data_IF_179025110880
#
_entry.id   IF_179025110880
#
_cell.length_a   1.000
_cell.length_b   1.000
_cell.length_c   1.000
_cell.angle_alpha   90.00
_cell.angle_beta   90.00
_cell.angle_gamma   90.00
#
_symmetry.space_group_name_H-M   'P 1'
#
loop_
_entity.id
_entity.type
_entity.pdbx_description
1 polymer ?
#
# COMPACT_ATOMS: atom_id res chain seq x y z
N UNK A 1 27.15 3.48 15.45
CA UNK A 1 26.09 4.41 15.19
C UNK A 1 25.45 4.61 14.12
N UNK A 2 26.43 4.11 12.59
CA UNK A 2 25.32 4.53 11.53
C UNK A 2 24.17 3.75 11.61
N UNK A 3 24.21 2.57 12.37
CA UNK A 3 23.25 1.19 11.97
C UNK A 3 21.97 1.60 12.88
N UNK A 4 22.06 2.25 14.22
CA UNK A 4 20.95 2.67 14.67
C UNK A 4 20.49 4.07 14.52
N UNK A 5 21.14 4.94 13.59
CA UNK A 5 20.85 6.10 12.80
C UNK A 5 19.48 5.46 11.60
N UNK A 6 20.46 4.24 10.98
CA UNK A 6 19.16 3.93 9.83
C UNK A 6 18.06 3.09 10.92
N UNK A 7 18.03 2.69 11.76
CA UNK A 7 17.07 1.90 12.53
C UNK A 7 16.05 2.82 13.22
N UNK A 8 16.49 4.10 13.38
CA UNK A 8 15.84 4.66 13.91
C UNK A 8 14.87 5.89 12.91
N UNK A 9 15.79 5.83 11.88
CA UNK A 9 15.08 7.02 10.45
C UNK A 9 13.55 5.94 10.12
N UNK A 10 14.49 5.12 10.01
CA UNK A 10 13.01 4.09 9.05
C UNK A 10 11.91 3.75 10.27
N UNK A 11 11.97 3.73 11.33
CA UNK A 11 11.05 3.67 11.94
C UNK A 11 10.23 5.11 12.55
N UNK A 12 11.35 6.35 12.21
CA UNK A 12 10.27 7.40 11.93
C UNK A 12 9.71 7.33 10.61
N UNK A 13 10.42 7.19 9.72
CA UNK A 13 9.46 7.08 8.25
C UNK A 13 8.02 6.60 8.18
N UNK A 14 8.28 4.57 9.04
CA UNK A 14 7.27 3.71 9.22
C UNK A 14 5.81 4.71 9.84
N UNK A 15 6.42 5.33 11.36
CA UNK A 15 5.26 6.22 12.01
C UNK A 15 4.59 7.51 11.22
N UNK A 16 5.36 8.12 10.40
CA UNK A 16 5.39 9.37 9.60
C UNK A 16 4.41 9.00 8.28
N UNK A 17 4.68 7.70 7.69
CA UNK A 17 3.81 6.86 6.67
C UNK A 17 2.82 6.34 7.40
N UNK A 18 2.54 6.10 8.37
CA UNK A 18 1.08 5.69 8.97
C UNK A 18 0.58 7.31 9.10
N UNK A 19 0.91 7.86 9.67
CA UNK A 19 -0.21 9.37 9.96
C UNK A 19 -0.10 9.65 8.58
N UNK A 20 0.29 9.63 7.83
CA UNK A 20 -0.17 10.09 6.07
C UNK A 20 -0.90 9.11 5.49
N UNK A 21 -0.89 8.09 5.48
CA UNK A 21 -1.94 7.11 5.09
C UNK A 21 -3.23 7.30 6.09
N UNK A 22 -3.27 7.41 7.37
CA UNK A 22 -4.36 7.90 8.10
C UNK A 22 -4.90 9.62 7.50
N UNK A 23 -4.20 9.85 7.08
CA UNK A 23 -4.70 11.45 6.94
C UNK A 23 -5.64 11.25 5.37
N UNK A 24 -4.85 10.12 4.28
CA UNK A 24 -5.57 10.36 3.60
C UNK A 24 -6.76 9.20 3.15
N UNK A 25 -6.69 8.11 4.07
CA UNK A 25 -7.81 7.69 4.05
C UNK A 25 -9.17 8.41 4.42
N UNK A 26 -8.88 9.60 5.44
CA UNK A 26 -9.69 10.67 6.04
C UNK A 26 -10.17 11.65 4.85
N UNK A 27 -9.50 12.20 3.96
CA UNK A 27 -9.88 12.69 2.99
C UNK A 27 -10.48 11.90 1.65
N UNK A 28 -9.55 10.88 1.50
CA UNK A 28 -10.70 10.01 0.72
C UNK A 28 -11.80 9.10 0.63
N UNK A 29 -12.31 9.47 2.00
CA UNK A 29 -13.75 9.22 2.22
C UNK A 29 -14.67 10.46 2.43
N UNK A 30 -13.91 11.50 2.56
CA UNK A 30 -14.47 13.36 2.40
C UNK A 30 -14.74 13.26 1.04
N UNK A 31 -13.93 12.97 -0.39
CA UNK A 31 -13.71 12.85 -1.57
C UNK A 31 -14.45 12.38 -2.40
N UNK A 32 -15.09 11.14 -1.75
CA UNK A 32 -15.58 9.94 -1.96
C UNK A 32 -14.63 9.46 -3.22
N UNK A 33 -12.76 9.74 -3.36
CA UNK A 33 -12.26 9.34 -4.26
C UNK A 33 -11.42 8.14 -4.06
N UNK A 34 -11.99 6.80 -5.04
CA UNK A 34 -11.42 5.63 -5.21
C UNK A 34 -9.73 5.83 -5.31
N UNK A 35 -9.34 6.81 -5.92
CA UNK A 35 -7.97 6.81 -6.18
C UNK A 35 -6.84 7.36 -4.87
N UNK A 36 -7.45 8.28 -3.67
CA UNK A 36 -7.41 8.93 -2.66
C UNK A 36 -7.05 7.75 -1.80
N UNK A 37 -7.95 6.60 -1.98
CA UNK A 37 -8.41 5.44 -0.83
C UNK A 37 -6.92 4.38 -1.97
N UNK A 38 -7.35 4.10 -2.82
CA UNK A 38 -5.81 3.38 -3.09
C UNK A 38 -4.20 3.46 -2.88
N UNK A 39 -4.38 4.69 -2.88
CA UNK A 39 -2.98 5.28 -2.58
C UNK A 39 -2.62 5.12 -0.84
N UNK A 40 -3.84 5.49 -0.42
CA UNK A 40 -3.49 5.15 1.35
C UNK A 40 -3.01 3.60 1.68
N UNK A 41 -3.35 2.99 1.13
CA UNK A 41 -3.52 1.11 0.74
C UNK A 41 -2.24 0.96 0.51
N UNK A 42 -1.73 1.70 -0.48
CA UNK A 42 0.09 1.68 -0.53
C UNK A 42 0.82 2.15 0.26
N UNK A 43 0.62 3.13 0.68
CA UNK A 43 1.36 3.96 1.66
C UNK A 43 1.29 3.19 3.54
N UNK A 44 0.19 2.47 3.49
CA UNK A 44 0.11 1.58 4.64
C UNK A 44 1.23 0.58 4.34
N UNK A 45 0.68 -0.30 3.44
CA UNK A 45 1.80 -1.42 3.13
C UNK A 45 3.20 -0.72 3.35
N UNK A 46 3.84 0.41 2.58
CA UNK A 46 5.04 0.69 2.87
C UNK A 46 5.28 1.01 4.12
N UNK A 47 4.25 1.56 5.30
CA UNK A 47 4.59 1.87 6.52
C UNK A 47 4.79 0.40 7.35
N UNK A 48 4.24 -0.74 7.10
CA UNK A 48 4.06 -2.09 7.86
C UNK A 48 5.57 -2.24 6.90
N UNK A 49 5.90 -2.33 6.01
CA UNK A 49 7.26 -2.39 5.53
C UNK A 49 8.26 -2.09 6.27
N UNK A 50 8.35 -0.68 6.10
CA UNK A 50 9.67 -0.10 7.10
C UNK A 50 9.76 -0.59 8.49
N UNK A 51 8.65 -0.99 9.05
CA UNK A 51 8.74 -1.92 10.26
C UNK A 51 9.08 -3.44 10.19
N UNK A 52 9.06 -3.91 9.52
CA UNK A 52 8.93 -5.57 8.74
C UNK A 52 10.88 -5.25 9.00
N UNK A 53 11.30 -4.22 7.96
CA UNK A 53 12.67 -4.13 7.66
C UNK A 53 13.75 -3.90 9.32
N UNK A 54 13.06 -3.03 9.91
CA UNK A 54 13.59 -3.03 11.21
C UNK A 54 13.62 -4.13 12.15
N UNK A 55 12.30 -4.80 12.45
CA UNK A 55 11.99 -6.22 12.57
C UNK A 55 12.97 -7.21 12.13
N UNK A 56 13.24 -7.27 11.09
CA UNK A 56 14.26 -8.53 10.01
C UNK A 56 15.59 -8.11 10.59
N UNK A 57 16.00 -6.98 10.91
CA UNK A 57 17.61 -6.74 11.02
C UNK A 57 17.59 -7.40 12.65
N UNK A 58 17.30 -7.24 13.81
CA UNK A 58 16.89 -7.44 14.72
C UNK A 58 16.67 -8.92 14.78
N UNK A 59 16.19 -9.70 14.20
CA UNK A 59 15.82 -11.35 14.17
C UNK A 59 17.05 -11.64 13.42
N UNK A 60 17.45 -11.06 12.89
CA UNK A 60 19.08 -11.22 11.75
C UNK A 60 19.95 -11.39 12.74
N UNK A 61 20.01 -10.52 13.79
CA UNK A 61 21.23 -10.24 14.78
C UNK A 61 21.07 -11.48 15.34
N UNK A 62 19.67 -11.71 16.29
CA UNK A 62 19.05 -13.02 17.62
C UNK A 62 19.89 -14.19 16.63
N UNK A 63 19.44 -14.55 15.08
CA UNK A 63 19.53 -16.08 14.20
C UNK A 63 20.03 -15.56 12.59
N UNK A 64 21.59 -15.97 12.70
CA UNK A 64 21.86 -15.76 11.51
C UNK A 64 21.05 -16.53 10.60
N UNK A 65 20.31 -17.80 10.93
CA UNK A 65 19.57 -18.26 10.17
C UNK A 65 18.50 -17.94 9.42
N UNK A 66 17.79 -16.48 9.98
CA UNK A 66 16.84 -15.91 9.30
C UNK A 66 16.75 -15.14 7.96
N UNK A 67 17.73 -14.62 7.45
CA UNK A 67 18.25 -13.65 6.51
C UNK A 67 17.22 -14.20 5.56
N UNK A 68 16.36 -15.10 4.76
CA UNK A 68 15.48 -14.61 3.94
C UNK A 68 14.22 -13.93 4.68
N UNK A 69 13.72 -13.52 5.84
CA UNK A 69 12.55 -12.90 6.80
C UNK A 69 12.25 -12.16 5.59
N UNK A 70 13.02 -11.17 5.53
CA UNK A 70 12.94 -10.06 4.55
C UNK A 70 12.25 -9.95 3.46
N UNK A 71 12.65 -11.10 2.61
CA UNK A 71 12.17 -11.13 1.18
C UNK A 71 11.05 -12.23 0.93
N UNK A 72 10.66 -12.67 2.10
CA UNK A 72 9.48 -13.46 2.56
C UNK A 72 7.96 -12.47 2.80
N UNK A 73 8.54 -11.31 3.51
CA UNK A 73 7.66 -10.06 3.81
C UNK A 73 7.37 -9.51 2.66
N UNK A 74 8.54 -9.06 1.76
CA UNK A 74 8.63 -8.00 0.58
C UNK A 74 7.41 -8.99 -0.33
N UNK A 75 7.57 -10.27 -0.25
CA UNK A 75 6.78 -11.14 -1.36
C UNK A 75 5.17 -11.02 -0.71
N UNK A 76 5.27 -11.26 0.51
CA UNK A 76 3.87 -11.44 0.92
C UNK A 76 3.30 -9.98 0.70
N UNK A 77 3.49 -8.78 0.88
CA UNK A 77 3.19 -7.21 0.61
C UNK A 77 2.87 -6.93 -0.63
N UNK A 78 3.93 -7.47 -1.66
CA UNK A 78 3.78 -7.57 -3.35
C UNK A 78 3.01 -8.35 -4.07
N UNK A 79 2.28 -9.60 -3.34
CA UNK A 79 1.00 -10.25 -3.33
C UNK A 79 0.13 -10.00 -3.11
N UNK A 80 0.39 -8.64 -2.15
CA UNK A 80 -1.37 -8.43 -1.69
C UNK A 80 -1.39 -7.58 -2.30
N UNK A 81 -0.64 -6.08 -2.75
CA UNK A 81 -0.58 -5.36 -3.63
C UNK A 81 -0.91 -5.56 -5.07
N UNK A 82 -0.26 -6.86 -5.54
CA UNK A 82 -0.70 -7.50 -6.48
C UNK A 82 -2.64 -7.88 -7.04
N UNK A 83 -3.08 -8.73 -5.94
CA UNK A 83 -4.49 -9.10 -5.79
C UNK A 83 -5.17 -7.88 -5.80
N UNK A 84 -4.97 -6.65 -4.89
CA UNK A 84 -5.43 -5.80 -4.86
C UNK A 84 -5.39 -5.12 -6.57
N UNK A 85 -4.50 -4.51 -6.46
CA UNK A 85 -4.37 -4.20 -8.49
C UNK A 85 -5.42 -4.22 -9.48
N UNK A 86 -4.72 -6.24 -9.38
CA UNK A 86 -5.75 -6.63 -9.86
C UNK A 86 -7.52 -6.64 -9.79
N UNK A 87 -7.95 -6.25 -8.65
CA UNK A 87 -9.00 -6.09 -8.51
C UNK A 87 -9.58 -4.90 -8.85
N UNK A 88 -8.79 -3.75 -8.33
CA UNK A 88 -8.71 -2.57 -9.16
C UNK A 88 -8.94 -2.41 -10.22
N UNK A 89 -8.13 -3.12 -11.14
CA UNK A 89 -7.77 -2.85 -12.42
C UNK A 89 -9.35 -3.83 -13.42
N UNK A 90 -9.67 -4.93 -12.77
CA UNK A 90 -11.14 -5.24 -13.38
C UNK A 90 -12.41 -4.51 -12.84
N UNK A 91 -12.14 -3.78 -11.59
CA UNK A 91 -13.33 -3.03 -11.74
C UNK A 91 -13.60 -1.47 -12.42
N UNK A 92 -12.26 -1.18 -12.29
CA UNK A 92 -12.30 -0.03 -13.62
C UNK A 92 -12.60 -0.17 -15.14
N UNK A 93 -11.99 -1.43 -15.42
CA UNK A 93 -11.98 -1.98 -17.18
C UNK A 93 -13.25 -2.53 -17.21
N UNK A 94 -14.17 -2.90 -16.00
CA UNK A 94 -15.48 -3.44 -16.20
C UNK A 94 -16.79 -2.38 -16.07
N UNK A 95 -16.74 -1.18 -14.91
CA UNK A 95 -16.90 -0.64 -15.13
C UNK A 95 -16.75 0.42 -16.35
N UNK A 96 -15.89 0.70 -16.98
CA UNK A 96 -15.58 1.21 -18.17
C UNK A 96 -16.49 0.72 -19.41
N UNK A 97 -16.30 -0.43 -19.52
CA UNK A 97 -17.26 -1.38 -20.45
C UNK A 97 -18.98 -0.94 -20.45
N UNK A 98 -18.84 -0.98 -19.56
CA UNK A 98 -20.78 -0.82 -18.69
C UNK A 98 -21.11 0.02 -19.16
N UNK A 99 -20.37 1.27 -18.53
CA UNK A 99 -20.47 2.87 -19.16
C UNK A 99 -20.19 2.94 -20.93
N UNK A 100 -19.14 2.30 -21.56
CA UNK A 100 -19.36 2.56 -22.86
C UNK A 100 -20.44 1.71 -23.70
N UNK A 101 -21.21 1.05 -23.12
CA UNK A 101 -22.31 -0.28 -23.64
C UNK A 101 -23.54 1.07 -23.64
N UNK A 102 -23.58 2.09 -22.95
CA UNK A 102 -24.84 3.07 -22.52
C UNK A 102 -24.55 4.49 -23.11
N UNK A 103 -23.96 4.00 -24.89
CA UNK A 103 -24.23 5.92 -25.14
C UNK A 103 -25.52 6.33 -25.58
N UNK A 104 -26.20 5.57 -25.17
CA UNK A 104 -27.98 5.49 -25.81
C UNK A 104 -28.84 6.44 -25.09
N UNK A 105 -29.02 7.03 -24.90
CA UNK A 105 -30.47 7.65 -24.12
C UNK A 105 -30.29 8.93 -23.71
N UNK A 106 -29.42 10.30 -24.19
CA UNK A 106 -29.70 11.63 -23.85
C UNK A 106 -29.07 12.38 -25.19
N UNK A 107 -30.44 12.81 -26.22
CA UNK A 107 -30.17 13.28 -27.08
C UNK A 107 -31.68 13.21 -27.74
N UNK A 108 -32.78 13.30 -27.68
CA UNK A 108 -34.22 12.98 -27.90
C UNK A 108 -35.08 14.15 -27.12
N UNK A 109 -34.84 14.85 -27.16
CA UNK A 109 -36.20 16.25 -27.25
C UNK A 109 -36.16 17.19 -26.64
#
# INVERSE_FOLDING_TARGET
DARILTDAFSAFCGVSALVVASVKVYLGRRLDSRALLTDSIITYVGAVMSFLGVLGLELYESNDRVWYLDAVFGICCGVFLLCFGLKLLIQLTCLYNVSKEDPMLEDEE
#
